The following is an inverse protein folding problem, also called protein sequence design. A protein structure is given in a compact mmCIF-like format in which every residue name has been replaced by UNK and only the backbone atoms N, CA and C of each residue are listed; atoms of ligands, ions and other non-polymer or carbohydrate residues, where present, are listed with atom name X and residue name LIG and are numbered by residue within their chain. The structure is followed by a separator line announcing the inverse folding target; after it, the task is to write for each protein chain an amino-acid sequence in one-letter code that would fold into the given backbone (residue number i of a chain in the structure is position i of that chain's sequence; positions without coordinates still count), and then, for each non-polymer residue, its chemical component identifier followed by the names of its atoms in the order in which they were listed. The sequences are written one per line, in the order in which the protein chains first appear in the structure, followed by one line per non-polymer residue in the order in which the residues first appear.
data_IF_525256069446
#
_entry.id   IF_525256069446
#
_cell.length_a   1.000
_cell.length_b   1.000
_cell.length_c   1.000
_cell.angle_alpha   90.00
_cell.angle_beta   90.00
_cell.angle_gamma   90.00
#
_symmetry.space_group_name_H-M   'P 1'
#
loop_
_entity.id
_entity.type
_entity.pdbx_description
1 polymer ?
#
# COMPACT_ATOMS: atom_id res chain seq x y z
N UNK A 1 4.83 19.07 43.38
CA UNK A 1 4.55 18.73 45.04
C UNK A 1 3.32 17.50 45.12
N UNK A 2 3.76 16.73 44.49
CA UNK A 2 2.99 15.44 44.80
C UNK A 2 3.43 14.65 46.04
N UNK A 3 2.26 14.21 46.95
CA UNK A 3 2.87 13.37 47.48
C UNK A 3 2.49 11.98 47.34
N UNK A 4 3.34 10.94 47.61
CA UNK A 4 3.28 9.57 47.65
C UNK A 4 2.80 9.21 49.24
N UNK A 5 1.59 8.29 48.77
CA UNK A 5 0.67 7.63 49.93
C UNK A 5 1.06 6.28 49.64
N UNK A 6 2.30 5.46 50.41
CA UNK A 6 2.44 3.75 50.47
C UNK A 6 1.07 3.28 51.34
N UNK A 7 0.46 2.62 50.50
CA UNK A 7 0.15 1.04 51.23
C UNK A 7 0.31 -0.30 50.63
N UNK A 8 1.00 -0.75 52.19
CA UNK A 8 1.52 -2.05 51.29
C UNK A 8 0.15 -3.22 51.13
N UNK A 9 0.15 -4.00 50.23
CA UNK A 9 -0.60 -5.47 50.21
C UNK A 9 0.42 -6.51 49.40
N UNK A 10 0.55 -7.09 50.51
CA UNK A 10 0.64 -8.76 50.04
C UNK A 10 0.95 -9.86 48.94
N UNK A 11 2.01 -10.51 48.62
CA UNK A 11 2.44 -11.38 47.96
C UNK A 11 1.05 -12.57 47.97
N UNK A 12 0.47 -12.85 46.65
CA UNK A 12 -0.44 -14.05 46.17
C UNK A 12 0.30 -13.82 44.58
N UNK A 13 1.72 -14.98 44.29
CA UNK A 13 2.19 -15.13 43.16
C UNK A 13 0.87 -16.17 42.50
N UNK A 14 -0.22 -16.10 41.78
CA UNK A 14 -1.00 -16.57 40.74
C UNK A 14 -0.75 -16.14 39.11
N UNK A 15 0.57 -17.42 38.67
CA UNK A 15 0.78 -17.12 37.46
C UNK A 15 -0.16 -17.94 37.11
N UNK A 16 -1.21 -17.42 35.92
CA UNK A 16 -1.97 -17.80 35.14
C UNK A 16 -1.35 -17.76 34.00
N UNK A 17 -0.77 -19.10 33.61
CA UNK A 17 -0.64 -19.47 32.26
C UNK A 17 -1.61 -19.20 31.01
N UNK A 18 -1.46 -18.04 30.22
CA UNK A 18 -2.17 -18.06 29.27
C UNK A 18 -1.89 -19.39 28.38
N UNK A 19 -2.79 -20.11 28.70
CA UNK A 19 -2.17 -21.16 26.59
C UNK A 19 -2.86 -20.32 25.64
N UNK A 20 -2.02 -20.05 25.07
CA UNK A 20 -2.54 -19.42 23.61
C UNK A 20 -2.82 -21.08 22.96
N UNK A 21 -3.85 -21.04 23.14
CA UNK A 21 -5.07 -21.92 22.14
C UNK A 21 -4.16 -22.50 20.50
N UNK A 22 -3.03 -23.30 20.32
CA UNK A 22 -3.10 -23.71 19.41
C UNK A 22 -4.22 -23.84 18.56
N UNK A 23 -4.74 -23.77 17.53
CA UNK A 23 -5.76 -23.51 16.78
C UNK A 23 -5.13 -24.60 15.65
N UNK A 24 -5.78 -26.06 15.73
CA UNK A 24 -5.51 -26.98 15.24
C UNK A 24 -5.45 -26.82 13.71
N UNK A 25 -5.10 -27.10 12.58
CA UNK A 25 -4.54 -26.59 11.20
C UNK A 25 -6.02 -27.57 10.37
N UNK A 26 -6.90 -28.14 10.96
CA UNK A 26 -7.83 -29.12 10.44
C UNK A 26 -9.38 -28.27 10.25
N UNK A 27 -9.62 -26.91 9.72
CA UNK A 27 -10.89 -26.60 9.60
C UNK A 27 -10.75 -24.99 8.79
N UNK A 28 -10.25 -25.61 7.66
CA UNK A 28 -10.54 -23.78 6.44
C UNK A 28 -10.60 -24.52 5.32
N UNK A 29 -11.55 -25.53 4.81
CA UNK A 29 -11.03 -25.47 3.16
C UNK A 29 -12.60 -24.49 3.06
N UNK A 30 -12.13 -23.26 3.36
CA UNK A 30 -12.41 -21.96 3.26
C UNK A 30 -12.19 -21.03 1.92
N UNK A 31 -12.50 -20.71 1.17
CA UNK A 31 -12.14 -19.61 -0.10
C UNK A 31 -11.25 -18.97 0.76
N UNK A 32 -9.74 -19.55 0.01
CA UNK A 32 -8.54 -18.19 0.32
C UNK A 32 -9.13 -16.83 0.39
N UNK A 33 -9.06 -15.79 1.48
CA UNK A 33 -9.66 -14.69 2.08
C UNK A 33 -8.92 -13.69 1.17
N UNK A 34 -9.13 -13.02 0.42
CA UNK A 34 -8.07 -11.76 0.20
C UNK A 34 -7.64 -11.57 1.42
N UNK A 35 -6.21 -10.91 1.24
CA UNK A 35 -5.56 -10.36 2.77
C UNK A 35 -4.90 -8.70 2.53
N UNK A 36 -4.46 -8.98 1.39
CA UNK A 36 -3.58 -7.90 0.94
C UNK A 36 -4.22 -6.99 -1.05
N UNK A 37 -4.73 -5.87 -1.18
CA UNK A 37 -5.45 -5.32 -2.29
C UNK A 37 -3.66 -4.40 -3.06
N UNK A 38 -3.04 -4.63 -3.52
CA UNK A 38 -2.57 -3.45 -4.57
C UNK A 38 -3.05 -2.93 -5.62
N UNK A 39 -2.82 -1.65 -5.69
CA UNK A 39 -3.53 -0.90 -6.22
C UNK A 39 -2.13 -0.42 -7.10
N UNK A 40 -1.86 -0.16 -8.19
CA UNK A 40 -1.19 0.57 -9.33
C UNK A 40 -1.90 0.99 -10.29
N UNK A 41 -0.96 1.97 -10.19
CA UNK A 41 -1.30 2.93 -11.40
C UNK A 41 -0.28 4.63 -10.93
N UNK A 42 -0.46 4.88 -12.03
CA UNK A 42 0.74 6.25 -11.82
C UNK A 42 -0.11 7.96 -11.18
N UNK A 43 0.86 9.21 -10.94
CA UNK A 43 0.77 10.18 -10.10
C UNK A 43 -1.05 10.46 -11.07
N UNK A 44 -1.59 11.40 -10.14
CA UNK A 44 -2.65 11.55 -10.42
C UNK A 44 -4.17 10.53 -11.20
N UNK A 45 -3.46 9.45 -10.94
CA UNK A 45 -4.48 8.65 -11.51
C UNK A 45 -5.70 8.18 -10.61
N UNK A 46 -6.06 8.95 -9.61
CA UNK A 46 -7.09 8.55 -8.38
C UNK A 46 -7.22 7.40 -7.54
N UNK A 47 -6.06 6.60 -7.14
CA UNK A 47 -5.71 5.44 -6.67
C UNK A 47 -5.97 6.17 -5.20
N UNK A 48 -5.41 7.32 -4.57
CA UNK A 48 -5.89 7.14 -2.98
C UNK A 48 -7.43 7.72 -2.81
N UNK A 49 -8.25 8.43 -4.06
CA UNK A 49 -10.17 7.95 -4.02
C UNK A 49 -10.43 6.45 -3.63
N UNK A 50 -9.82 5.92 -4.99
CA UNK A 50 -11.05 4.24 -4.48
C UNK A 50 -10.19 4.24 -3.22
N UNK A 51 -8.93 4.10 -2.80
CA UNK A 51 -8.31 3.69 -1.23
C UNK A 51 -9.58 4.12 -0.23
N UNK A 52 -9.93 5.24 -0.12
CA UNK A 52 -11.06 5.57 0.91
C UNK A 52 -11.93 5.00 0.22
N UNK A 53 -12.23 4.92 -0.71
CA UNK A 53 -13.76 4.27 -0.78
C UNK A 53 -13.86 3.12 -0.55
N UNK A 54 -12.83 1.99 -0.84
CA UNK A 54 -12.72 0.42 -0.30
C UNK A 54 -12.81 0.51 1.09
N UNK A 55 -11.59 1.49 1.59
CA UNK A 55 -12.29 1.73 3.45
C UNK A 55 -13.92 1.30 3.54
N UNK A 56 -14.87 2.11 3.06
CA UNK A 56 -15.76 2.74 3.09
C UNK A 56 -16.96 1.36 2.61
N UNK A 57 -16.76 1.08 2.05
CA UNK A 57 -17.29 -0.53 1.35
C UNK A 57 -17.06 -1.77 1.77
N UNK A 58 -16.08 -1.98 2.12
CA UNK A 58 -15.44 -3.22 2.55
C UNK A 58 -16.23 -3.41 3.97
N UNK A 59 -16.32 -4.49 4.09
CA UNK A 59 -16.97 -5.42 5.57
C UNK A 59 -15.94 -5.47 6.38
N UNK A 60 -14.93 -5.51 6.67
CA UNK A 60 -13.88 -5.88 7.37
C UNK A 60 -12.62 -4.22 7.24
N UNK A 61 -12.00 -4.25 8.88
CA UNK A 61 -10.91 -2.89 8.76
C UNK A 61 -9.96 -3.65 7.94
N UNK A 62 -9.80 -2.62 6.98
CA UNK A 62 -8.23 -2.29 6.16
C UNK A 62 -7.73 -1.23 6.28
N UNK A 63 -6.32 -1.79 6.40
CA UNK A 63 -4.89 -0.71 6.58
C UNK A 63 -4.92 -0.23 5.05
N UNK A 64 -4.25 1.15 5.38
CA UNK A 64 -4.15 1.59 4.02
C UNK A 64 -2.44 2.40 4.18
N UNK A 65 -2.04 1.62 3.09
CA UNK A 65 -0.38 2.31 3.24
C UNK A 65 -0.15 2.69 1.81
N UNK A 66 0.69 3.26 1.35
CA UNK A 66 1.57 3.42 0.07
C UNK A 66 2.81 4.06 -0.08
N UNK A 67 3.00 4.45 -1.23
CA UNK A 67 4.83 4.96 -1.69
C UNK A 67 4.30 6.67 -1.14
N UNK A 68 3.76 7.27 -0.44
CA UNK A 68 3.96 8.59 -0.55
C UNK A 68 4.14 8.97 1.10
N UNK A 69 3.28 7.64 2.05
CA UNK A 69 3.40 6.88 3.03
C UNK A 69 4.86 6.80 3.07
N UNK A 70 5.28 5.67 2.97
CA UNK A 70 7.18 5.52 2.93
C UNK A 70 8.15 6.73 2.45
N UNK A 71 7.45 7.61 1.42
CA UNK A 71 8.49 8.68 0.89
C UNK A 71 8.35 10.05 2.22
N UNK A 72 7.22 9.86 2.70
CA UNK A 72 7.04 10.79 4.03
C UNK A 72 7.75 10.33 5.31
N UNK A 73 7.87 9.01 5.02
CA UNK A 73 8.54 8.47 6.47
C UNK A 73 10.06 8.47 6.23
N UNK A 74 10.40 9.20 5.11
CA UNK A 74 11.65 9.45 4.86
C UNK A 74 12.78 10.52 5.17
N UNK A 75 14.14 10.68 6.26
CA UNK A 75 14.69 11.63 6.04
C UNK A 75 14.34 12.57 5.31
N UNK A 76 14.76 14.27 5.53
CA UNK A 76 14.49 15.02 4.76
C UNK A 76 15.81 14.72 3.26
N UNK A 77 16.99 14.68 4.40
CA UNK A 77 18.11 14.67 2.81
C UNK A 77 18.27 13.42 2.29
N UNK A 78 17.04 12.90 2.73
CA UNK A 78 16.45 11.46 1.23
C UNK A 78 15.64 11.88 0.09
N UNK A 79 15.03 12.95 0.50
CA UNK A 79 13.73 13.51 -0.12
C UNK A 79 14.37 14.04 -1.67
N UNK A 80 15.66 14.61 -2.04
CA UNK A 80 16.19 15.09 -2.75
C UNK A 80 18.14 15.04 -3.29
N UNK A 81 18.24 14.01 -3.01
CA UNK A 81 19.66 13.17 -3.30
C UNK A 81 19.53 11.90 -4.05
N UNK A 82 20.45 11.86 -4.48
CA UNK A 82 21.05 10.95 -5.83
C UNK A 82 21.07 9.43 -4.88
N UNK A 83 20.96 9.30 -3.72
CA UNK A 83 21.37 8.14 -2.50
C UNK A 83 19.62 7.72 -2.46
N UNK A 84 18.83 8.68 -2.40
CA UNK A 84 17.69 8.43 -1.83
C UNK A 84 16.72 8.71 -2.76
N UNK A 85 15.79 9.99 -2.90
CA UNK A 85 14.72 10.02 -4.34
C UNK A 85 14.57 11.33 -4.33
N UNK A 86 15.12 11.54 -6.04
CA UNK A 86 15.16 12.78 -6.52
C UNK A 86 14.19 12.97 -7.94
N UNK A 87 13.72 14.29 -7.89
CA UNK A 87 12.55 14.68 -9.37
C UNK A 87 13.29 15.26 -10.15
N UNK A 88 13.23 14.27 -11.54
CA UNK A 88 13.59 15.36 -12.69
C UNK A 88 13.04 16.60 -12.94
N UNK A 89 13.24 17.68 -13.92
CA UNK A 89 12.77 18.97 -14.14
C UNK A 89 11.50 18.35 -15.00
N UNK A 90 11.07 16.98 -15.51
CA UNK A 90 10.12 16.89 -16.33
C UNK A 90 9.35 15.93 -15.76
N UNK A 91 9.17 15.68 -14.17
CA UNK A 91 8.49 14.80 -13.35
C UNK A 91 9.07 13.39 -13.41
N UNK A 92 10.52 13.08 -13.85
CA UNK A 92 11.05 12.00 -13.80
C UNK A 92 11.60 11.80 -12.19
N UNK A 93 11.55 10.43 -11.52
CA UNK A 93 11.30 10.06 -10.55
C UNK A 93 12.81 9.02 -10.47
N UNK A 94 13.73 9.13 -10.07
CA UNK A 94 14.60 8.76 -9.97
C UNK A 94 15.47 8.25 -8.33
N UNK A 95 15.39 6.81 -8.08
CA UNK A 95 15.11 6.08 -7.05
C UNK A 95 16.85 5.54 -6.45
N UNK A 96 17.42 5.74 -5.55
CA UNK A 96 18.72 5.83 -5.30
C UNK A 96 19.29 4.02 -4.14
N UNK A 97 20.04 3.73 -4.42
CA UNK A 97 20.43 2.68 -3.45
C UNK A 97 19.63 2.30 -1.93
N UNK A 98 19.61 3.63 -1.28
CA UNK A 98 19.53 3.84 0.10
C UNK A 98 17.94 4.20 0.13
N UNK A 99 17.30 4.44 -0.55
CA UNK A 99 15.98 4.58 -0.86
C UNK A 99 15.47 2.99 -1.03
N UNK A 100 16.27 2.12 -2.17
CA UNK A 100 15.69 1.00 -2.75
C UNK A 100 15.89 -0.14 -1.24
N UNK A 101 17.11 0.15 -0.62
CA UNK A 101 17.33 -0.47 0.52
C UNK A 101 16.23 -0.85 1.48
N UNK A 102 15.55 0.61 2.04
CA UNK A 102 14.93 0.96 2.62
C UNK A 102 12.88 0.56 2.14
N UNK A 103 12.87 0.67 1.20
CA UNK A 103 11.86 0.25 0.08
C UNK A 103 11.46 -1.44 0.43
N UNK A 104 12.71 -1.77 0.95
CA UNK A 104 12.84 -3.70 0.67
C UNK A 104 12.24 -3.93 1.89
N UNK A 105 12.39 -2.96 3.14
CA UNK A 105 12.24 -3.15 4.76
C UNK A 105 11.06 -2.72 4.35
N UNK A 106 10.57 -1.53 4.42
CA UNK A 106 9.06 -1.41 4.11
C UNK A 106 7.80 -2.59 3.53
N UNK A 107 8.58 -3.14 2.46
CA UNK A 107 7.64 -4.30 1.83
C UNK A 107 7.73 -5.14 2.56
N UNK A 108 8.52 -5.59 3.33
CA UNK A 108 8.87 -6.79 4.30
C UNK A 108 7.73 -6.33 5.20
N UNK A 109 7.94 -5.44 6.20
CA UNK A 109 7.12 -4.78 7.30
C UNK A 109 5.25 -4.71 6.49
N UNK A 110 5.44 -4.72 5.50
CA UNK A 110 3.84 -4.87 5.31
C UNK A 110 3.78 -6.19 5.04
N UNK A 111 4.32 -6.87 4.92
CA UNK A 111 4.33 -8.39 4.50
C UNK A 111 3.87 -9.26 5.44
N UNK A 112 4.82 -9.00 6.57
CA UNK A 112 4.70 -9.28 8.19
C UNK A 112 3.72 -8.47 8.89
N UNK A 113 2.80 -7.43 8.58
CA UNK A 113 1.88 -7.57 9.16
C UNK A 113 0.42 -7.89 8.75
N UNK A 114 0.09 -8.39 7.48
CA UNK A 114 -0.47 -9.12 6.60
C UNK A 114 -0.47 -10.38 7.00
N UNK A 115 0.95 -11.24 6.93
CA UNK A 115 0.88 -12.48 7.74
C UNK A 115 0.35 -12.69 9.22
N UNK A 116 0.40 -11.14 9.98
CA UNK A 116 -0.01 -11.40 11.30
C UNK A 116 -1.39 -11.24 11.11
N UNK A 117 -2.28 -11.15 10.29
CA UNK A 117 -3.41 -11.02 10.04
C UNK A 117 -4.20 -9.81 9.62
N UNK A 118 -3.44 -8.46 9.64
CA UNK A 118 -4.02 -7.78 9.07
C UNK A 118 -4.39 -7.38 7.84
N UNK A 119 -5.56 -6.73 7.16
CA UNK A 119 -5.96 -6.45 5.86
C UNK A 119 -5.68 -5.45 5.35
N UNK A 120 -4.69 -5.11 4.27
CA UNK A 120 -3.96 -4.36 3.99
C UNK A 120 -4.39 -3.59 2.46
N UNK A 121 -4.59 -2.64 2.09
CA UNK A 121 -4.93 -2.11 1.11
C UNK A 121 -3.34 -1.08 0.43
N UNK A 122 -2.55 -1.39 -0.83
CA UNK A 122 -1.09 -0.97 -0.85
C UNK A 122 -1.30 0.05 -2.14
N UNK A 123 -1.33 1.44 -1.46
CA UNK A 123 -1.50 2.70 -3.63
C UNK A 123 0.16 2.77 -3.49
N UNK A 124 0.76 2.04 -4.89
CA UNK A 124 1.69 1.67 -5.37
C UNK A 124 1.79 2.43 -7.09
N UNK A 125 3.18 3.44 -7.08
CA UNK A 125 3.69 3.45 -8.34
C UNK A 125 4.55 2.41 -8.89
N UNK A 126 4.50 1.48 -9.35
CA UNK A 126 5.50 0.83 -9.95
C UNK A 126 6.51 1.20 -11.13
N UNK A 127 7.10 2.24 -10.88
CA UNK A 127 8.35 2.61 -11.91
C UNK A 127 9.07 1.95 -12.82
N UNK A 128 9.02 0.31 -12.02
CA UNK A 128 9.93 -0.31 -13.04
C UNK A 128 9.16 -1.63 -13.38
N UNK A 129 7.55 -0.78 -13.77
CA UNK A 129 6.52 -1.87 -14.05
C UNK A 129 6.54 -3.73 -13.24
N UNK A 130 6.99 -4.57 -14.44
CA UNK A 130 6.71 -5.98 -13.72
C UNK A 130 8.26 -6.21 -12.67
N UNK A 131 9.01 -5.55 -12.72
CA UNK A 131 10.37 -5.51 -11.99
C UNK A 131 9.59 -5.17 -10.44
N UNK A 132 8.79 -3.52 -10.30
CA UNK A 132 8.14 -3.50 -9.07
C UNK A 132 7.63 -4.70 -8.46
N UNK A 133 6.17 -5.23 -9.05
CA UNK A 133 5.74 -6.13 -9.43
C UNK A 133 6.21 -7.23 -8.30
N UNK A 134 7.09 -7.91 -9.02
CA UNK A 134 8.39 -9.12 -9.10
C UNK A 134 8.53 -8.84 -7.31
N UNK A 135 9.26 -8.02 -6.78
CA UNK A 135 10.06 -7.63 -5.52
C UNK A 135 8.77 -7.63 -4.44
N UNK A 136 7.42 -7.23 -4.65
CA UNK A 136 6.43 -7.43 -3.96
C UNK A 136 5.89 -8.83 -3.71
N UNK A 137 5.79 -9.59 -5.34
CA UNK A 137 5.38 -10.97 -5.05
C UNK A 137 6.56 -11.93 -4.15
N UNK A 138 7.87 -11.74 -4.07
CA UNK A 138 8.52 -12.10 -3.40
C UNK A 138 8.76 -12.10 -1.49
N UNK A 139 8.28 -10.79 -1.85
CA UNK A 139 7.90 -10.33 -0.33
C UNK A 139 6.50 -11.22 0.64
N UNK A 140 5.70 -11.02 -0.16
CA UNK A 140 4.00 -11.17 0.50
C UNK A 140 3.84 -12.81 0.30
N UNK A 141 4.78 -13.41 -0.64
CA UNK A 141 4.91 -15.29 -0.63
C UNK A 141 3.36 -15.72 -1.14
N UNK A 142 2.82 -16.06 -0.08
CA UNK A 142 1.90 -17.18 -0.34
C UNK A 142 0.40 -16.15 -0.14
N UNK A 143 0.86 -15.18 0.51
CA UNK A 143 -0.22 -14.28 1.06
C UNK A 143 -1.48 -14.25 -0.14
N UNK A 144 -2.73 -14.31 0.32
CA UNK A 144 -3.89 -14.10 -0.97
C UNK A 144 -4.03 -12.43 -0.87
N UNK A 145 -3.50 -12.03 -2.69
CA UNK A 145 -2.97 -10.44 -3.25
C UNK A 145 -4.16 -10.36 -4.08
N UNK A 146 -4.73 -9.30 -4.32
CA UNK A 146 -5.49 -9.04 -5.59
C UNK A 146 -4.71 -7.82 -6.12
N UNK A 147 -4.13 -7.97 -7.19
CA UNK A 147 -3.28 -7.11 -8.00
C UNK A 147 -4.79 -6.11 -9.15
N UNK A 148 -3.77 -4.96 -8.80
CA UNK A 148 -5.58 -3.66 -9.37
C UNK A 148 -4.54 -3.14 -10.29
N UNK A 149 -5.03 -2.65 -11.18
CA UNK A 149 -4.41 -1.95 -12.50
C UNK A 149 -5.07 -0.89 -12.35
N UNK A 150 -4.84 0.71 -12.07
CA UNK A 150 -5.63 1.33 -11.83
C UNK A 150 -4.90 2.48 -13.09
N UNK A 151 -6.07 2.48 -14.44
CA UNK A 151 -5.82 3.16 -15.35
C UNK A 151 -6.19 4.37 -15.83
N UNK A 152 -5.46 5.46 -16.05
CA UNK A 152 -6.42 6.88 -16.37
C UNK A 152 -5.48 7.10 -17.43
N UNK A 153 -6.03 8.27 -18.57
CA UNK A 153 -5.63 8.59 -19.58
C UNK A 153 -4.65 9.78 -19.08
N UNK A 154 -3.12 9.44 -19.55
CA UNK A 154 -2.19 10.90 -19.67
C UNK A 154 -2.41 12.47 -19.30
N UNK A 155 -3.52 12.56 -20.53
CA UNK A 155 -4.38 14.28 -20.43
C UNK A 155 -5.11 14.17 -18.82
N UNK A 156 -5.90 13.38 -18.44
CA UNK A 156 -6.95 13.57 -17.93
C UNK A 156 -5.93 13.48 -16.23
N UNK A 157 -5.18 12.74 -15.98
CA UNK A 157 -3.94 12.41 -15.08
C UNK A 157 -2.64 13.82 -14.84
N UNK A 158 -2.70 14.58 -15.82
CA UNK A 158 -2.18 15.94 -16.26
C UNK A 158 -2.68 17.09 -15.70
N UNK A 159 -4.19 17.00 -16.01
CA UNK A 159 -5.29 18.00 -15.89
C UNK A 159 -5.46 18.19 -14.01
N UNK A 160 -5.52 16.52 -13.40
CA UNK A 160 -6.04 16.62 -12.28
C UNK A 160 -4.69 16.62 -11.57
N UNK A 161 -3.33 16.58 -12.03
CA UNK A 161 -2.27 16.90 -11.23
C UNK A 161 -1.94 18.86 -11.08
N UNK A 162 -2.31 19.52 -12.37
CA UNK A 162 -2.33 21.01 -12.58
C UNK A 162 -3.41 21.39 -11.32
N UNK A 163 -4.92 21.01 -11.34
CA UNK A 163 -5.72 21.11 -10.13
C UNK A 163 -4.99 20.93 -8.58
N UNK A 164 -4.14 19.76 -8.54
CA UNK A 164 -3.81 19.44 -7.22
C UNK A 164 -2.71 20.29 -6.40
N UNK A 165 -1.58 21.11 -7.86
CA UNK A 165 -0.95 21.55 -7.40
C UNK A 165 0.40 21.36 -6.30
N UNK A 166 0.27 20.33 -6.28
CA UNK A 166 1.19 19.42 -4.78
C UNK A 166 2.53 18.38 -5.47
N UNK A 167 2.41 18.51 -6.75
CA UNK A 167 2.84 17.75 -7.54
C UNK A 167 3.96 18.27 -8.61
N UNK A 168 4.99 17.38 -8.86
CA UNK A 168 5.75 18.09 -10.39
C UNK A 168 5.14 18.05 -11.50
N UNK A 169 5.10 19.15 -12.15
CA UNK A 169 4.37 18.70 -13.46
C UNK A 169 5.01 17.92 -14.43
N UNK A 170 4.44 17.38 -14.92
CA UNK A 170 4.65 16.50 -16.02
C UNK A 170 4.66 14.81 -15.57
N UNK A 171 4.41 14.50 -13.96
CA UNK A 171 5.00 13.07 -13.37
C UNK A 171 3.97 12.46 -13.77
N UNK A 172 2.71 12.82 -13.94
CA UNK A 172 1.60 11.88 -14.30
C UNK A 172 1.23 11.75 -15.64
N UNK A 173 1.77 12.37 -16.51
CA UNK A 173 1.54 12.24 -17.79
C UNK A 173 2.94 10.80 -18.15
N UNK A 174 4.31 11.46 -17.74
CA UNK A 174 5.20 10.28 -17.82
C UNK A 174 5.33 8.93 -17.32
N UNK A 175 4.59 8.75 -15.87
CA UNK A 175 4.00 7.02 -15.58
C UNK A 175 2.86 6.97 -16.19
N UNK A 176 2.19 7.52 -16.35
CA UNK A 176 0.59 6.88 -17.07
C UNK A 176 0.99 5.45 -17.86
N UNK A 177 1.74 5.16 -18.71
CA UNK A 177 1.59 4.17 -19.28
C UNK A 177 2.81 3.07 -18.77
N UNK A 178 4.14 3.80 -18.00
CA UNK A 178 5.24 2.76 -17.30
C UNK A 178 5.13 2.14 -16.45
N UNK A 179 4.11 2.77 -15.73
CA UNK A 179 3.94 1.97 -13.99
C UNK A 179 3.30 0.18 -14.94
N UNK A 180 2.69 0.19 -15.56
CA UNK A 180 2.01 -0.84 -16.47
C UNK A 180 2.64 -1.50 -17.24
N UNK A 181 4.10 -1.40 -17.42
CA UNK A 181 4.92 -2.11 -18.26
C UNK A 181 4.70 -3.82 -17.96
N UNK A 182 4.50 -4.85 -18.54
CA UNK A 182 4.53 -6.02 -18.12
C UNK A 182 4.54 -6.61 -16.68
N UNK A 183 3.25 -5.63 -16.52
CA UNK A 183 2.12 -5.93 -15.18
C UNK A 183 1.23 -7.11 -15.53
N UNK A 184 0.94 -7.89 -14.69
CA UNK A 184 -0.49 -8.86 -14.56
C UNK A 184 -0.91 -8.50 -13.51
N UNK A 185 -2.58 -8.51 -13.81
CA UNK A 185 -3.14 -7.96 -13.04
C UNK A 185 -4.54 -8.70 -13.17
N UNK A 186 -5.14 -8.74 -11.32
CA UNK A 186 -6.11 -9.97 -12.16
C UNK A 186 -7.78 -9.06 -12.06
N UNK A 187 -7.82 -7.64 -11.92
CA UNK A 187 -8.67 -6.59 -12.36
C UNK A 187 -8.00 -4.84 -13.09
N UNK A 188 -8.76 -4.75 -13.66
CA UNK A 188 -7.95 -3.26 -13.92
C UNK A 188 -9.51 -2.30 -13.89
N UNK A 189 -8.96 -0.89 -13.70
CA UNK A 189 -10.34 -0.16 -13.35
C UNK A 189 -9.81 0.82 -14.37
N UNK A 190 -10.62 1.91 -14.66
CA UNK A 190 -10.34 3.19 -15.26
C UNK A 190 -11.24 4.23 -14.78
N UNK A 191 -10.19 5.00 -14.36
CA UNK A 191 -10.73 6.34 -13.24
C UNK A 191 -10.91 7.86 -14.44
N UNK A 192 -10.20 7.38 -15.39
CA UNK A 192 -10.70 8.63 -16.55
C UNK A 192 -12.63 8.44 -16.70
N UNK A 193 -12.90 7.50 -17.01
CA UNK A 193 -14.09 6.85 -17.03
C UNK A 193 -15.46 6.79 -16.16
N UNK A 194 -14.61 6.62 -14.61
CA UNK A 194 -15.43 6.08 -14.29
C UNK A 194 -14.93 6.47 -12.66
N UNK A 195 -16.03 6.77 -11.93
CA UNK A 195 -15.77 6.99 -10.46
C UNK A 195 -15.23 6.53 -9.28
N UNK A 196 -14.49 6.70 -8.45
CA UNK A 196 -13.62 6.57 -7.63
C UNK A 196 -14.66 5.13 -6.44
N UNK A 197 -15.76 5.25 -6.35
CA UNK A 197 -16.79 4.55 -5.52
C UNK A 197 -17.36 3.54 -6.40
N UNK A 198 -17.42 3.57 -7.77
CA UNK A 198 -17.52 2.59 -9.10
C UNK A 198 -16.06 2.13 -9.18
N UNK A 199 -15.09 2.29 -9.16
CA UNK A 199 -13.87 1.27 -8.85
C UNK A 199 -13.85 0.51 -8.05
N UNK A 200 -14.03 1.11 -6.93
CA UNK A 200 -13.90 0.28 -5.70
C UNK A 200 -14.91 -0.57 -5.56
N UNK A 201 -15.89 -0.22 -5.56
CA UNK A 201 -17.21 -1.69 -5.90
C UNK A 201 -16.74 -2.32 -6.69
N UNK A 202 -16.71 -2.31 -7.66
CA UNK A 202 -15.98 -3.60 -8.65
C UNK A 202 -14.80 -4.13 -8.31
N UNK A 203 -13.60 -3.56 -7.48
CA UNK A 203 -13.07 -4.33 -6.54
C UNK A 203 -13.49 -4.70 -5.53
N UNK A 204 -14.24 -4.33 -4.37
CA UNK A 204 -15.05 -5.19 -3.64
C UNK A 204 -15.32 -6.27 -3.98
N UNK A 205 -15.81 -6.40 -5.10
CA UNK A 205 -16.56 -7.58 -5.60
C UNK A 205 -15.54 -8.46 -6.29
N UNK A 206 -14.50 -8.63 -5.90
CA UNK A 206 -13.51 -9.68 -6.08
C UNK A 206 -12.83 -9.80 -5.01
N UNK A 207 -12.86 -8.88 -4.12
CA UNK A 207 -12.54 -9.62 -2.72
C UNK A 207 -13.30 -10.47 -1.84
N UNK A 208 -12.51 -11.69 -1.55
CA UNK A 208 -13.31 -12.95 -1.53
C UNK A 208 -12.90 -13.32 0.06
#
# INVERSE_FOLDING_TARGET
MWRLSRSGVSSSTDLRRNSFGVVSPDAYCGAVKTQVIVLNGGSSSGKSGIVRCLQAVLPEPWLAFGVDTFVDALPAAMRASDAGIAFGPDGEVVVGPEFRALEGAWIAGLAAMAGAGARIIVDEVFLSGAESQRRWQEALGELPVLWVGVRCDGAIAADREVARGDRVVGMAASQADVVHRGMVYDLEVDTGHAESMACARAIAARVT
#
